data_IF_113133126685
#
_entry.id   IF_113133126685
#
_cell.length_a   1.000
_cell.length_b   1.000
_cell.length_c   1.000
_cell.angle_alpha   90.00
_cell.angle_beta   90.00
_cell.angle_gamma   90.00
#
_symmetry.space_group_name_H-M   'P 1'
#
loop_
_entity.id
_entity.type
_entity.pdbx_description
1 polymer ?
#
# COMPACT_ATOMS: atom_id res chain seq x y z
N UNK A 1 -58.10 20.45 -36.27
CA UNK A 1 -58.46 21.28 -35.20
C UNK A 1 -57.00 21.23 -34.92
N UNK A 2 -56.34 22.75 -34.55
CA UNK A 2 -55.80 23.39 -33.39
C UNK A 2 -54.62 22.62 -32.69
N UNK A 3 -53.13 23.25 -33.57
CA UNK A 3 -52.64 24.44 -32.87
C UNK A 3 -51.35 24.53 -33.49
N UNK A 4 -50.98 26.14 -33.63
CA UNK A 4 -49.64 26.82 -33.33
C UNK A 4 -49.04 26.53 -32.29
N UNK A 5 -47.68 26.26 -32.75
CA UNK A 5 -46.73 27.58 -31.58
C UNK A 5 -45.75 27.33 -32.56
N UNK A 6 -44.69 28.45 -32.67
CA UNK A 6 -43.40 28.84 -32.98
C UNK A 6 -42.44 28.45 -31.81
N UNK A 7 -41.79 28.36 -31.92
CA UNK A 7 -40.01 28.56 -30.72
C UNK A 7 -38.64 28.31 -31.55
N UNK A 8 -38.36 29.42 -31.65
CA UNK A 8 -37.10 29.99 -31.85
C UNK A 8 -35.51 29.03 -31.04
N UNK A 9 -34.83 28.86 -31.81
CA UNK A 9 -33.65 28.30 -30.78
C UNK A 9 -32.52 28.49 -31.65
N UNK A 10 -31.48 29.38 -30.92
CA UNK A 10 -30.24 29.76 -31.44
C UNK A 10 -29.13 28.89 -31.58
N UNK A 11 -28.37 29.34 -32.59
CA UNK A 11 -26.89 28.80 -33.28
C UNK A 11 -26.08 28.68 -31.70
N UNK A 12 -25.29 27.29 -31.26
CA UNK A 12 -24.14 27.62 -30.20
C UNK A 12 -23.35 26.65 -31.00
N UNK A 13 -22.06 27.16 -31.24
CA UNK A 13 -20.98 26.35 -31.88
C UNK A 13 -20.80 25.91 -30.15
N UNK A 14 -20.30 24.43 -30.36
CA UNK A 14 -19.32 23.78 -29.29
C UNK A 14 -18.26 23.64 -29.90
N UNK A 15 -17.07 24.03 -29.75
CA UNK A 15 -15.81 24.23 -29.82
C UNK A 15 -15.58 22.81 -29.41
N UNK A 16 -14.65 21.51 -30.20
CA UNK A 16 -14.28 20.62 -30.11
C UNK A 16 -12.95 21.09 -28.92
N UNK A 17 -12.86 20.58 -27.72
CA UNK A 17 -11.90 20.77 -26.62
C UNK A 17 -11.61 19.14 -26.81
N UNK A 18 -10.49 18.48 -26.95
CA UNK A 18 -9.92 17.32 -26.75
C UNK A 18 -9.27 17.30 -25.52
N UNK A 19 -10.42 16.23 -24.80
CA UNK A 19 -10.11 16.41 -22.92
C UNK A 19 -9.39 15.09 -23.56
N UNK A 20 -7.83 15.07 -23.50
CA UNK A 20 -7.33 13.62 -23.07
C UNK A 20 -7.17 13.58 -21.56
N UNK A 21 -8.69 12.57 -21.22
CA UNK A 21 -9.07 12.19 -19.79
C UNK A 21 -7.85 11.05 -19.66
N UNK A 22 -6.93 11.30 -18.84
CA UNK A 22 -6.16 10.57 -17.83
C UNK A 22 -7.00 9.91 -17.09
N UNK A 23 -7.70 8.87 -17.25
CA UNK A 23 -8.15 8.02 -16.33
C UNK A 23 -7.63 7.75 -14.98
N UNK A 24 -8.01 8.50 -14.32
CA UNK A 24 -7.83 8.36 -12.84
C UNK A 24 -8.13 7.06 -12.25
N UNK A 25 -6.83 6.24 -12.23
CA UNK A 25 -7.35 4.64 -11.68
C UNK A 25 -8.03 5.18 -10.02
N UNK A 26 -9.21 4.52 -10.31
CA UNK A 26 -10.19 4.27 -8.85
C UNK A 26 -9.24 3.43 -8.28
N UNK A 27 -8.60 3.72 -6.93
CA UNK A 27 -7.75 2.93 -5.99
C UNK A 27 -8.44 1.63 -6.12
N UNK A 28 -7.55 0.51 -5.87
CA UNK A 28 -8.14 -0.91 -5.96
C UNK A 28 -8.22 -0.66 -4.37
N UNK A 29 -9.38 -1.06 -3.91
CA UNK A 29 -9.77 -0.85 -2.45
C UNK A 29 -9.32 -2.40 -1.72
N UNK A 30 -8.79 -3.31 -3.13
CA UNK A 30 -8.19 -4.45 -2.49
C UNK A 30 -6.36 -5.25 -2.65
N UNK A 31 -5.79 -3.56 -2.19
CA UNK A 31 -4.57 -3.78 -1.65
C UNK A 31 -4.05 -3.49 -0.47
N UNK A 32 -3.18 -4.25 -0.06
CA UNK A 32 -2.71 -3.85 1.21
C UNK A 32 -0.93 -4.07 1.08
N UNK A 33 -0.08 -3.28 2.15
CA UNK A 33 1.32 -3.92 1.63
C UNK A 33 1.53 -4.21 3.02
N UNK A 34 2.55 -5.13 3.25
CA UNK A 34 3.21 -5.82 4.06
C UNK A 34 4.86 -5.56 5.05
N UNK A 35 5.14 -4.65 5.27
CA UNK A 35 6.56 -3.97 5.78
C UNK A 35 7.05 -5.50 6.91
N UNK A 36 8.24 -5.40 6.61
CA UNK A 36 9.21 -6.35 7.08
C UNK A 36 10.46 -5.75 6.99
N UNK A 37 11.19 -5.64 8.17
CA UNK A 37 12.43 -4.94 8.21
C UNK A 37 13.05 -3.81 7.10
N UNK A 38 12.01 -2.64 6.81
CA UNK A 38 12.06 -1.89 6.11
C UNK A 38 11.81 -2.28 4.47
N UNK A 39 11.59 -3.48 3.90
CA UNK A 39 11.23 -4.24 3.24
C UNK A 39 9.20 -4.38 2.98
N UNK A 40 9.11 -3.85 2.05
CA UNK A 40 7.79 -3.85 1.40
C UNK A 40 6.92 -4.73 0.42
N UNK A 41 6.00 -5.01 0.67
CA UNK A 41 5.38 -6.01 0.01
C UNK A 41 3.60 -5.77 -0.58
N UNK A 42 3.45 -5.51 -2.09
CA UNK A 42 2.11 -5.76 -1.77
C UNK A 42 1.45 -6.78 -1.75
N UNK A 43 0.29 -6.75 -1.35
CA UNK A 43 -0.60 -8.43 -1.32
C UNK A 43 -2.54 -7.59 -1.77
N UNK A 44 -2.75 -8.59 -2.31
CA UNK A 44 -3.97 -8.34 -3.19
C UNK A 44 -5.12 -8.82 -2.03
N UNK A 45 -6.37 -8.65 -1.24
CA UNK A 45 -7.31 -8.79 -0.93
C UNK A 45 -8.50 -9.63 -1.47
N UNK A 46 -9.16 -10.07 -1.31
CA UNK A 46 -10.26 -11.42 -1.48
C UNK A 46 -11.23 -10.00 -1.32
N UNK A 47 -12.27 -10.38 -1.33
CA UNK A 47 -13.77 -9.32 -1.12
C UNK A 47 -14.43 -9.99 0.02
N UNK A 48 -14.48 -10.02 1.43
CA UNK A 48 -14.97 -10.95 1.87
C UNK A 48 -15.77 -9.71 3.01
N UNK A 49 -16.22 -10.14 4.54
CA UNK A 49 -16.63 -9.35 5.62
C UNK A 49 -15.18 -9.19 6.60
N UNK A 50 -14.26 -10.22 6.45
CA UNK A 50 -12.82 -9.88 7.12
C UNK A 50 -11.94 -9.30 6.73
N UNK A 51 -12.03 -9.12 5.18
CA UNK A 51 -10.63 -8.24 4.44
C UNK A 51 -11.83 -6.33 4.40
N UNK A 52 -12.85 -6.64 4.67
CA UNK A 52 -13.71 -5.26 4.78
C UNK A 52 -13.56 -5.13 6.10
N UNK A 53 -13.92 -5.79 7.23
CA UNK A 53 -13.21 -5.17 8.26
C UNK A 53 -11.71 -4.61 8.49
N UNK A 54 -11.02 -5.57 7.71
CA UNK A 54 -9.35 -5.11 7.88
C UNK A 54 -9.09 -4.17 7.13
N UNK A 55 -9.69 -3.73 6.28
CA UNK A 55 -9.42 -2.33 5.17
C UNK A 55 -9.92 -1.49 5.89
N UNK A 56 -10.85 -1.53 6.80
CA UNK A 56 -11.77 -0.36 7.43
C UNK A 56 -10.47 -0.07 9.01
N UNK A 57 -9.78 -0.88 9.58
CA UNK A 57 -8.87 -0.83 10.44
C UNK A 57 -7.80 -0.21 9.99
N UNK A 58 -7.44 -0.82 8.94
CA UNK A 58 -6.11 -0.08 7.92
C UNK A 58 -6.41 1.18 7.80
N UNK A 59 -7.59 1.70 7.63
CA UNK A 59 -8.08 3.29 7.44
C UNK A 59 -7.86 4.04 8.47
N UNK A 60 -7.93 4.02 9.87
CA UNK A 60 -7.98 4.22 10.88
C UNK A 60 -5.86 4.61 11.08
N UNK A 61 -5.50 3.10 10.86
CA UNK A 61 -4.36 3.33 11.26
C UNK A 61 -3.59 2.02 10.90
N UNK A 62 -2.26 2.01 10.61
CA UNK A 62 -1.35 0.60 10.08
C UNK A 62 -1.53 -0.12 11.81
N UNK A 63 -1.39 -1.53 10.98
CA UNK A 63 -1.34 -2.34 12.22
C UNK A 63 0.38 -3.12 12.08
N UNK A 64 0.86 -3.20 13.32
CA UNK A 64 1.57 -3.71 13.60
C UNK A 64 1.85 -4.71 14.65
N UNK A 65 1.86 -6.25 14.06
CA UNK A 65 2.20 -7.40 14.94
C UNK A 65 3.62 -7.45 14.98
N UNK A 66 3.39 -9.02 16.53
CA UNK A 66 4.72 -9.75 16.21
C UNK A 66 4.18 -11.39 15.79
N UNK A 67 4.84 -12.17 14.62
CA UNK A 67 4.69 -13.06 13.97
C UNK A 67 5.99 -13.84 14.58
N UNK A 68 5.85 -15.45 14.37
CA UNK A 68 6.62 -16.40 14.83
C UNK A 68 6.56 -17.26 13.58
N UNK A 69 7.33 -17.94 13.19
CA UNK A 69 7.86 -19.18 12.91
C UNK A 69 7.02 -20.06 13.47
N UNK A 70 6.57 -21.38 12.19
CA UNK A 70 6.38 -22.40 12.78
C UNK A 70 6.73 -23.58 11.52
N UNK A 71 7.63 -23.42 10.91
CA UNK A 71 7.76 -24.50 9.61
C UNK A 71 7.26 -23.84 8.26
N UNK A 72 5.53 -23.65 8.16
CA UNK A 72 5.03 -23.36 6.74
C UNK A 72 4.49 -21.78 6.93
N UNK A 73 4.82 -21.21 8.08
CA UNK A 73 3.50 -19.96 7.94
C UNK A 73 4.78 -19.50 9.07
N UNK A 74 4.84 -17.50 8.71
CA UNK A 74 4.67 -16.66 10.03
C UNK A 74 2.93 -16.60 10.19
N UNK A 75 2.90 -16.80 11.85
CA UNK A 75 1.47 -16.05 12.59
C UNK A 75 1.60 -15.81 13.77
N UNK A 76 0.63 -14.96 14.41
CA UNK A 76 0.23 -14.67 15.68
C UNK A 76 -0.93 -13.58 15.78
N UNK A 77 -0.97 -13.14 16.78
CA UNK A 77 -1.99 -12.22 16.99
C UNK A 77 -2.62 -11.26 15.91
N UNK A 78 -3.37 -10.95 15.50
CA UNK A 78 -3.81 -9.50 14.67
C UNK A 78 -4.46 -8.47 15.65
N UNK A 79 -4.33 -8.77 17.12
CA UNK A 79 -4.52 -7.60 17.90
C UNK A 79 -5.91 -7.32 18.06
N UNK A 80 -6.84 -7.63 17.12
CA UNK A 80 -7.98 -7.44 17.13
C UNK A 80 -8.81 -8.93 16.31
N UNK A 81 -10.59 -8.90 16.64
CA UNK A 81 -11.52 -10.11 15.76
C UNK A 81 -11.39 -9.66 14.95
N UNK A 82 -11.79 -10.42 13.91
CA UNK A 82 -12.67 -9.86 12.30
C UNK A 82 -13.64 -11.05 12.49
N UNK A 83 -14.74 -10.50 11.17
CA UNK A 83 -15.52 -11.58 11.18
C UNK A 83 -15.25 -12.92 10.31
N UNK A 84 -15.44 -14.07 10.68
CA UNK A 84 -15.13 -15.45 10.18
C UNK A 84 -15.47 -15.99 9.40
N UNK A 85 -15.21 -17.00 8.56
CA UNK A 85 -16.16 -17.64 7.18
C UNK A 85 -15.12 -18.64 7.24
N UNK A 86 -15.30 -19.49 7.55
CA UNK A 86 -13.28 -20.60 7.82
C UNK A 86 -14.71 -21.31 7.02
N UNK A 87 -13.68 -21.78 5.75
CA UNK A 87 -13.59 -23.06 5.02
C UNK A 87 -12.44 -23.78 5.06
N UNK A 88 -12.54 -25.15 4.72
CA UNK A 88 -11.50 -26.45 4.36
C UNK A 88 -10.95 -25.71 3.21
N UNK A 89 -9.31 -25.77 3.40
CA UNK A 89 -8.94 -25.14 2.43
C UNK A 89 -7.44 -25.65 2.24
N UNK A 90 -6.82 -25.57 1.41
CA UNK A 90 -5.13 -26.02 1.22
C UNK A 90 -4.73 -24.23 0.87
N UNK A 91 -4.24 -23.87 1.98
CA UNK A 91 -3.00 -22.83 1.43
C UNK A 91 -1.52 -22.76 0.95
N UNK A 92 -1.49 -21.90 0.28
CA UNK A 92 -0.38 -22.11 -0.63
C UNK A 92 0.55 -20.92 -0.32
N UNK A 93 1.87 -20.98 -1.20
CA UNK A 93 3.02 -20.38 -0.50
C UNK A 93 2.19 -18.77 -1.13
N UNK A 94 2.75 -17.63 -0.49
CA UNK A 94 2.01 -16.17 -0.63
C UNK A 94 0.91 -15.79 0.01
N UNK A 95 0.19 -16.79 0.91
CA UNK A 95 -1.73 -16.93 1.18
C UNK A 95 -1.67 -16.35 2.36
N UNK A 96 -2.59 -15.61 2.38
CA UNK A 96 -2.67 -14.83 3.93
C UNK A 96 -4.12 -15.04 4.42
N UNK A 97 -4.26 -15.70 5.69
CA UNK A 97 -5.80 -16.01 6.00
C UNK A 97 -5.94 -15.41 7.22
N UNK A 98 -6.81 -15.51 7.95
CA UNK A 98 -7.37 -15.83 9.00
C UNK A 98 -7.37 -16.95 10.04
N UNK A 99 -7.06 -17.23 11.44
CA UNK A 99 -7.33 -18.54 11.90
C UNK A 99 -7.59 -18.44 13.12
N UNK A 100 -8.49 -18.65 13.69
CA UNK A 100 -9.59 -19.00 14.92
C UNK A 100 -10.04 -17.35 15.38
N UNK A 101 -9.57 -16.49 14.25
CA UNK A 101 -11.01 -15.11 14.59
C UNK A 101 -9.95 -13.67 14.82
N UNK A 102 -8.63 -14.25 14.69
CA UNK A 102 -7.96 -13.03 15.28
C UNK A 102 -6.60 -13.84 15.13
N UNK A 103 -5.90 -14.43 14.58
CA UNK A 103 -4.67 -14.73 14.73
C UNK A 103 -4.65 -14.33 12.59
N UNK A 104 -3.24 -13.85 12.52
CA UNK A 104 -3.04 -13.85 11.23
C UNK A 104 -2.03 -14.85 10.39
N UNK A 105 -2.16 -15.15 9.31
CA UNK A 105 -1.21 -16.55 8.60
C UNK A 105 -1.16 -16.17 7.68
N UNK A 106 0.72 -15.93 7.27
CA UNK A 106 1.09 -15.66 6.07
C UNK A 106 2.04 -17.27 5.68
N UNK A 107 1.70 -17.66 4.47
CA UNK A 107 2.48 -18.87 4.08
C UNK A 107 3.56 -18.96 3.56
N UNK A 108 4.90 -19.47 3.23
CA UNK A 108 5.51 -19.42 2.70
C UNK A 108 5.63 -21.02 2.15
N UNK A 109 5.15 -22.24 2.95
CA UNK A 109 4.72 -23.49 2.23
C UNK A 109 3.31 -23.68 2.54
N UNK A 110 2.81 -25.10 2.16
CA UNK A 110 1.74 -25.71 1.99
C UNK A 110 0.99 -25.95 3.58
N UNK A 111 -0.30 -25.70 3.77
CA UNK A 111 -0.91 -26.52 4.93
C UNK A 111 -2.61 -26.24 4.18
N UNK A 112 -3.15 -27.67 5.22
CA UNK A 112 -4.78 -27.53 5.24
C UNK A 112 -5.28 -27.66 6.13
N UNK A 113 -6.03 -26.79 6.23
CA UNK A 113 -6.90 -26.37 7.92
C UNK A 113 -8.57 -25.38 7.29
N UNK A 114 -9.05 -25.33 8.60
CA UNK A 114 -10.16 -24.32 8.10
C UNK A 114 -9.88 -23.05 8.63
N UNK A 115 -9.68 -22.36 7.67
CA UNK A 115 -9.55 -20.78 7.80
C UNK A 115 -10.01 -19.90 6.93
N UNK A 116 -10.18 -18.38 7.19
CA UNK A 116 -10.88 -17.49 6.57
C UNK A 116 -9.55 -16.98 5.41
N UNK A 117 -9.92 -16.90 4.24
CA UNK A 117 -8.97 -16.39 3.27
C UNK A 117 -8.91 -15.06 3.52
N UNK A 118 -7.87 -14.25 3.62
CA UNK A 118 -7.99 -12.93 3.17
C UNK A 118 -7.15 -12.57 1.85
N UNK A 119 -6.08 -13.22 1.63
CA UNK A 119 -5.71 -12.01 0.03
C UNK A 119 -4.59 -13.21 0.06
N UNK A 120 -3.58 -13.18 -1.01
CA UNK A 120 -2.16 -13.53 -1.49
C UNK A 120 -1.09 -11.89 -1.61
N UNK A 121 0.04 -12.63 -1.20
CA UNK A 121 1.69 -11.80 -1.50
C UNK A 121 1.14 -11.41 -3.08
N UNK A 122 1.66 -10.18 -3.80
CA UNK A 122 1.52 -10.13 -4.92
C UNK A 122 2.98 -10.44 -5.36
N UNK A 123 3.33 -10.76 -6.49
CA UNK A 123 4.57 -11.26 -7.56
C UNK A 123 6.35 -11.64 -6.98
N UNK A 124 6.02 -12.06 -5.71
CA UNK A 124 7.26 -12.91 -5.61
C UNK A 124 7.46 -14.33 -5.77
N UNK A 125 8.88 -14.89 -6.32
CA UNK A 125 8.84 -16.50 -6.21
C UNK A 125 9.00 -16.96 -5.16
N UNK A 126 8.97 -17.90 -4.99
CA UNK A 126 8.82 -18.71 -3.19
C UNK A 126 10.11 -18.58 -2.61
N UNK A 127 11.58 -18.97 -3.12
CA UNK A 127 12.81 -18.34 -2.72
C UNK A 127 12.52 -17.09 -2.11
N UNK A 128 12.23 -16.21 -2.94
CA UNK A 128 11.59 -14.56 -2.22
C UNK A 128 10.99 -13.89 -0.84
N UNK A 129 9.80 -14.97 -1.58
CA UNK A 129 8.62 -14.94 -0.66
C UNK A 129 9.04 -15.67 1.03
N UNK A 130 10.12 -16.69 0.83
CA UNK A 130 10.64 -17.41 2.03
C UNK A 130 11.63 -16.15 2.75
N UNK A 131 12.32 -15.45 1.92
CA UNK A 131 13.02 -14.85 2.33
C UNK A 131 12.59 -13.25 3.08
N UNK A 132 11.48 -12.37 2.47
CA UNK A 132 10.74 -12.00 2.93
C UNK A 132 10.30 -11.93 3.85
N UNK A 133 9.19 -12.94 4.54
CA UNK A 133 9.03 -13.76 5.35
C UNK A 133 9.49 -14.04 6.56
N UNK A 134 10.97 -13.82 6.25
CA UNK A 134 11.97 -14.71 7.38
C UNK A 134 11.97 -15.64 8.00
N UNK A 135 11.30 -16.67 6.70
CA UNK A 135 11.18 -17.88 7.32
C UNK A 135 12.53 -18.77 8.22
N UNK A 136 12.08 -19.57 9.10
CA UNK A 136 12.52 -19.96 9.97
C UNK A 136 13.34 -19.21 11.31
N UNK A 137 12.89 -17.51 11.38
CA UNK A 137 13.24 -16.44 12.33
C UNK A 137 11.80 -16.70 13.33
N UNK A 138 12.27 -15.84 14.39
CA UNK A 138 10.62 -15.80 15.24
C UNK A 138 10.78 -14.22 16.01
N UNK A 139 10.03 -13.68 16.50
CA UNK A 139 10.18 -12.06 16.90
C UNK A 139 9.49 -11.18 15.57
N UNK A 140 9.15 -11.42 14.59
CA UNK A 140 9.10 -11.06 13.55
C UNK A 140 8.17 -9.47 14.05
N UNK A 141 8.42 -7.87 13.11
CA UNK A 141 7.78 -7.20 13.06
C UNK A 141 7.26 -6.96 11.98
N UNK A 142 6.15 -7.04 11.98
CA UNK A 142 5.20 -7.33 10.56
C UNK A 142 4.38 -5.64 10.71
N UNK A 143 4.19 -4.96 9.79
CA UNK A 143 3.33 -4.04 9.89
C UNK A 143 2.57 -3.74 8.17
N UNK A 144 1.45 -4.04 8.66
CA UNK A 144 0.00 -4.01 7.40
C UNK A 144 -0.74 -2.42 7.44
N UNK A 145 -0.52 -1.92 5.86
CA UNK A 145 -1.02 -0.96 5.88
C UNK A 145 -1.41 -0.38 4.31
N UNK A 146 -2.61 0.34 3.88
CA UNK A 146 -2.90 1.16 2.75
C UNK A 146 -2.44 1.63 2.28
N UNK A 147 -0.80 2.03 2.38
CA UNK A 147 0.08 3.10 1.43
C UNK A 147 1.14 2.56 1.81
N UNK A 148 1.83 2.67 0.36
CA UNK A 148 2.94 1.88 0.33
C UNK A 148 4.20 3.13 1.32
N UNK A 149 4.67 1.76 2.50
CA UNK A 149 5.89 2.99 3.63
C UNK A 149 6.68 2.93 2.55
N UNK A 150 7.10 4.25 2.12
CA UNK A 150 8.65 4.53 1.73
C UNK A 150 9.56 4.81 3.00
N UNK A 151 10.50 4.62 3.23
CA UNK A 151 11.50 4.65 4.20
C UNK A 151 11.61 6.08 4.87
N UNK A 152 10.42 6.94 4.31
CA UNK A 152 10.49 8.55 4.43
C UNK A 152 8.79 8.09 5.54
N UNK A 153 8.52 8.35 6.38
CA UNK A 153 7.63 8.59 7.60
C UNK A 153 6.88 9.63 7.45
N UNK A 154 7.20 10.75 6.84
CA UNK A 154 6.36 12.00 6.68
C UNK A 154 7.86 12.87 6.36
N UNK A 155 7.27 14.20 5.63
CA UNK A 155 7.42 14.88 4.65
C UNK A 155 6.58 15.96 5.46
N UNK A 156 7.17 17.13 6.12
CA UNK A 156 6.30 18.48 6.33
C UNK A 156 6.88 19.32 5.46
N UNK A 157 5.80 20.26 4.18
CA UNK A 157 6.74 20.72 3.21
C UNK A 157 6.96 22.13 3.80
N UNK A 158 8.72 22.77 4.10
CA UNK A 158 8.84 23.76 4.55
C UNK A 158 8.29 25.01 3.69
N UNK A 159 7.55 25.97 4.17
CA UNK A 159 7.09 27.07 3.61
C UNK A 159 8.18 27.81 2.46
N UNK A 160 8.04 28.02 1.36
CA UNK A 160 9.13 28.31 0.32
C UNK A 160 10.06 29.51 0.43
N UNK A 161 9.29 30.16 1.74
CA UNK A 161 10.44 31.32 2.81
C UNK A 161 11.98 31.08 2.64
N UNK A 162 11.98 30.43 2.88
CA UNK A 162 13.62 29.59 3.22
C UNK A 162 14.49 29.61 2.12
N UNK A 163 15.51 29.74 1.62
CA UNK A 163 16.03 29.46 0.59
C UNK A 163 17.41 28.79 0.58
N UNK A 164 16.91 27.36 2.03
CA UNK A 164 17.68 26.59 2.45
C UNK A 164 18.18 25.59 1.22
N UNK A 165 19.41 25.53 1.31
CA UNK A 165 19.90 24.35 0.36
C UNK A 165 20.48 23.36 0.65
N UNK A 166 20.52 22.59 0.33
CA UNK A 166 21.11 20.83 1.05
C UNK A 166 22.05 20.69 -0.16
N UNK A 167 23.03 19.51 0.15
CA UNK A 167 23.86 18.50 -0.54
C UNK A 167 23.05 17.41 -1.15
N UNK A 168 23.49 16.68 -1.80
CA UNK A 168 23.12 15.28 -2.57
C UNK A 168 23.13 14.37 -0.93
N UNK A 169 23.77 14.35 -0.06
CA UNK A 169 24.02 13.70 0.88
C UNK A 169 23.07 14.52 2.50
N UNK A 170 21.78 15.54 2.13
CA UNK A 170 21.10 15.67 2.88
C UNK A 170 21.86 16.79 3.79
N UNK A 171 22.59 17.39 4.29
CA UNK A 171 23.75 18.42 4.98
C UNK A 171 23.22 19.66 4.12
N UNK A 172 23.34 20.83 5.18
CA UNK A 172 23.00 22.03 4.68
C UNK A 172 24.31 23.15 3.97
N UNK A 173 23.80 23.32 2.61
CA UNK A 173 24.85 23.45 1.87
C UNK A 173 25.20 24.75 2.37
N UNK A 174 27.04 25.11 2.69
CA UNK A 174 27.42 26.01 2.68
C UNK A 174 27.26 27.27 1.83
N UNK A 175 27.47 28.23 2.44
CA UNK A 175 27.64 29.55 1.28
C UNK A 175 28.64 29.25 0.34
N UNK A 176 28.40 29.45 -1.26
CA UNK A 176 29.61 29.24 -1.79
C UNK A 176 29.92 27.78 -2.24
N UNK A 177 29.14 26.68 -1.60
CA UNK A 177 28.76 25.42 -1.98
C UNK A 177 28.88 24.89 -3.38
N UNK A 178 30.25 23.64 -4.02
CA UNK A 178 30.30 23.64 -5.48
C UNK A 178 29.47 22.44 -5.47
N UNK A 179 29.01 21.58 -7.03
CA UNK A 179 28.45 21.13 -6.99
C UNK A 179 26.91 21.06 -6.97
N UNK A 180 26.13 19.74 -6.37
CA UNK A 180 24.70 19.85 -6.59
C UNK A 180 24.76 19.35 -5.68
N UNK A 181 23.17 21.09 -5.72
CA UNK A 181 22.48 21.39 -4.48
C UNK A 181 20.91 20.98 -4.43
N UNK A 182 19.99 20.81 -3.37
CA UNK A 182 18.71 20.65 -3.83
C UNK A 182 17.91 21.94 -2.80
N UNK A 183 17.39 22.82 -3.83
CA UNK A 183 16.78 24.35 -2.99
C UNK A 183 14.99 24.01 -3.36
N UNK A 184 14.44 24.24 -2.73
CA UNK A 184 13.16 24.31 -2.88
C UNK A 184 12.73 23.22 -3.46
N UNK A 185 13.49 21.87 -3.35
CA UNK A 185 12.76 20.40 -4.03
C UNK A 185 13.56 20.65 -5.36
N UNK A 186 13.75 21.45 -6.21
CA UNK A 186 15.01 21.30 -7.30
C UNK A 186 16.13 20.90 -6.88
N UNK A 187 16.70 20.78 -7.99
CA UNK A 187 18.12 20.00 -8.40
C UNK A 187 18.86 21.09 -9.07
N UNK A 188 20.05 21.85 -8.29
CA UNK A 188 20.66 22.84 -8.58
C UNK A 188 22.20 22.79 -8.80
N UNK A 189 22.75 22.70 -10.35
CA UNK A 189 24.29 22.76 -10.42
C UNK A 189 25.40 23.72 -10.14
N UNK A 190 26.06 23.89 -9.05
CA UNK A 190 27.07 24.95 -8.90
C UNK A 190 28.09 25.00 -9.68
N UNK A 191 28.27 25.48 -10.74
CA UNK A 191 30.00 25.23 -11.77
C UNK A 191 30.81 25.87 -10.59
N UNK A 192 31.84 25.97 -10.70
CA UNK A 192 33.58 26.11 -10.32
C UNK A 192 33.21 27.27 -10.72
#
# INVERSE_FOLDING_TARGET
>A
MHKYLLFLAAMLFCSCSADNEAKAETPTMNKIYITIDGQTQSATLVDNDATRELVAALQDAPITVTLNDNDFEIWGSLGKSLTTKNEQMTALPGDIVLYNGSNICIFYESNSWSYTRLGHIDGLSENELRTFLKAGESNISVTLSLAQSTGINTVKSEKLKDKKCYTLQGTLAQAGHKGIIIQNGKKIIRKQ
#
